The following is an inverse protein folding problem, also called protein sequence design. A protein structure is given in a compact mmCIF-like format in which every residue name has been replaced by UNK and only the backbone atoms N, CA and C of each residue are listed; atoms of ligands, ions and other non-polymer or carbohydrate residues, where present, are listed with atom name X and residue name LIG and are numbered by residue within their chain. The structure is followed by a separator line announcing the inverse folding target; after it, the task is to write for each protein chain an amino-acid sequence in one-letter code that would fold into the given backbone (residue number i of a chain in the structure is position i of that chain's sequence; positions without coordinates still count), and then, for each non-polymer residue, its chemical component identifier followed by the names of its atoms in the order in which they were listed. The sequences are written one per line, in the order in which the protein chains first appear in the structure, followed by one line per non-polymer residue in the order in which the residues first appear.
data_IF_149425537309
#
_entry.id   IF_149425537309
#
_cell.length_a   1.000
_cell.length_b   1.000
_cell.length_c   1.000
_cell.angle_alpha   90.00
_cell.angle_beta   90.00
_cell.angle_gamma   90.00
#
_symmetry.space_group_name_H-M   'P 1'
#
loop_
_entity.id
_entity.type
_entity.pdbx_description
1 polymer ?
#
# COMPACT_ATOMS: atom_id res chain seq x y z
N UNK A 1 11.37 12.57 50.52
CA UNK A 1 12.22 12.04 49.14
C UNK A 1 11.14 11.56 47.89
N UNK A 2 10.53 10.36 48.44
CA UNK A 2 9.31 9.40 47.38
C UNK A 2 8.08 10.73 46.98
N UNK A 3 7.58 11.13 48.28
CA UNK A 3 6.79 11.63 48.28
C UNK A 3 6.62 12.97 47.15
N UNK A 4 7.65 13.95 47.05
CA UNK A 4 8.07 14.80 46.68
C UNK A 4 7.96 14.13 44.94
N UNK A 5 8.86 13.05 44.77
CA UNK A 5 8.77 12.43 43.35
C UNK A 5 7.96 11.98 42.75
N UNK A 6 6.32 11.55 43.53
CA UNK A 6 5.48 11.17 42.97
C UNK A 6 4.54 12.27 42.48
N UNK A 7 4.69 13.58 43.45
CA UNK A 7 4.21 14.55 43.47
C UNK A 7 4.40 15.03 41.83
N UNK A 8 6.35 15.19 41.29
CA UNK A 8 6.39 15.90 40.64
C UNK A 8 5.67 14.93 38.93
N UNK A 9 5.80 13.69 39.13
CA UNK A 9 5.10 12.55 37.89
C UNK A 9 3.89 13.10 38.15
N UNK A 10 3.31 12.87 38.80
CA UNK A 10 1.54 13.03 38.89
C UNK A 10 1.60 14.82 37.97
N UNK A 11 1.88 15.72 38.35
CA UNK A 11 2.31 16.62 37.81
C UNK A 11 2.14 16.81 36.54
N UNK A 12 3.58 16.29 36.24
CA UNK A 12 4.16 16.27 34.53
C UNK A 12 2.81 15.15 33.73
N UNK A 13 2.20 14.09 34.40
CA UNK A 13 1.21 12.90 33.55
C UNK A 13 -0.05 14.26 33.76
N UNK A 14 -0.51 14.82 34.92
CA UNK A 14 -1.86 15.78 34.11
C UNK A 14 -1.50 16.99 33.12
N UNK A 15 0.11 17.26 33.37
CA UNK A 15 0.01 18.24 31.66
C UNK A 15 0.23 17.60 30.88
N UNK A 16 0.38 16.42 30.69
CA UNK A 16 0.68 15.71 29.00
C UNK A 16 -1.25 15.05 28.77
N UNK A 17 -1.86 14.55 30.02
CA UNK A 17 -2.86 14.04 29.89
C UNK A 17 -4.45 14.79 29.51
N UNK A 18 -4.12 16.00 30.17
CA UNK A 18 -5.03 17.11 30.59
C UNK A 18 -4.80 18.34 29.29
N UNK A 19 -3.56 18.97 29.33
CA UNK A 19 -3.24 20.06 28.64
C UNK A 19 -2.74 20.29 27.32
N UNK A 20 -1.87 18.88 27.06
CA UNK A 20 -1.67 18.27 25.47
C UNK A 20 -2.14 17.29 25.11
N UNK A 21 -3.33 16.87 25.38
CA UNK A 21 -3.84 15.81 24.75
C UNK A 21 -4.37 15.95 23.33
N UNK A 22 -4.82 16.90 23.57
CA UNK A 22 -5.52 17.41 21.78
C UNK A 22 -4.50 17.24 20.92
N UNK A 23 -3.35 18.07 21.45
CA UNK A 23 -2.01 18.14 20.65
C UNK A 23 -1.36 16.68 19.83
N UNK A 24 -1.78 15.66 20.77
CA UNK A 24 -0.95 14.47 20.58
C UNK A 24 -2.30 13.77 20.53
N UNK A 25 -3.40 13.79 20.47
CA UNK A 25 -4.50 13.22 19.39
C UNK A 25 -4.91 13.50 18.04
N UNK A 26 -4.57 14.99 18.02
CA UNK A 26 -4.01 15.02 16.31
C UNK A 26 -3.16 15.04 16.25
N UNK A 27 -1.41 15.09 16.09
CA UNK A 27 -0.53 14.09 15.69
C UNK A 27 -0.66 12.53 15.70
N UNK A 28 -1.77 12.16 16.15
CA UNK A 28 -1.67 10.87 16.47
C UNK A 28 -2.71 10.29 15.04
N UNK A 29 -3.58 10.97 15.04
CA UNK A 29 -4.84 11.31 13.89
C UNK A 29 -4.09 11.64 12.48
N UNK A 30 -3.39 12.41 12.71
CA UNK A 30 -2.10 12.60 11.42
C UNK A 30 -1.31 11.69 10.95
N UNK A 31 -1.07 10.89 11.45
CA UNK A 31 -0.19 9.54 11.39
C UNK A 31 -0.88 8.39 11.26
N UNK A 32 -2.10 8.40 11.44
CA UNK A 32 -2.86 7.72 11.39
C UNK A 32 -4.03 7.48 10.48
N UNK A 33 -4.20 8.60 9.83
CA UNK A 33 -4.95 8.94 8.70
C UNK A 33 -4.68 9.79 7.62
N UNK A 34 -4.62 9.23 6.33
CA UNK A 34 -4.43 10.04 5.16
C UNK A 34 -5.13 10.13 4.41
N UNK A 35 -5.41 11.24 3.53
CA UNK A 35 -6.41 12.07 2.98
C UNK A 35 -5.78 10.74 1.17
N UNK A 36 -6.63 10.30 1.14
CA UNK A 36 -6.38 9.79 -0.18
C UNK A 36 -7.53 10.16 -1.28
N UNK A 37 -6.80 11.09 -2.39
CA UNK A 37 -7.81 11.84 -3.68
C UNK A 37 -7.97 10.25 -4.36
N UNK A 38 -9.89 10.37 -4.20
CA UNK A 38 -10.66 9.01 -5.53
C UNK A 38 -10.25 9.97 -6.62
N UNK A 39 -9.34 9.47 -7.36
CA UNK A 39 -9.30 10.15 -8.53
C UNK A 39 -10.96 9.94 -9.37
N UNK A 40 -11.58 10.70 -10.43
CA UNK A 40 -12.69 10.28 -11.18
C UNK A 40 -12.21 10.21 -12.31
N UNK A 41 -12.89 8.96 -12.88
CA UNK A 41 -12.69 8.02 -13.67
C UNK A 41 -12.57 9.36 -15.52
N UNK A 42 -11.51 9.00 -16.38
CA UNK A 42 -11.65 9.57 -16.90
C UNK A 42 -12.80 9.80 -18.01
N UNK A 43 -13.57 10.63 -18.94
CA UNK A 43 -14.78 10.43 -20.09
C UNK A 43 -14.18 9.51 -21.01
N UNK A 44 -15.22 9.38 -21.78
CA UNK A 44 -15.13 8.52 -23.18
C UNK A 44 -15.36 9.69 -24.03
N UNK A 45 -14.38 9.46 -25.19
CA UNK A 45 -13.88 10.51 -26.29
C UNK A 45 -14.96 9.97 -27.16
N UNK A 46 -15.85 10.37 -28.19
CA UNK A 46 -16.72 9.60 -29.65
C UNK A 46 -16.45 10.83 -30.47
N UNK A 47 -16.41 9.95 -31.77
CA UNK A 47 -16.41 10.57 -33.04
C UNK A 47 -17.68 11.42 -32.83
N UNK A 48 -18.01 12.19 -33.88
CA UNK A 48 -18.94 12.82 -34.81
C UNK A 48 -20.54 12.23 -34.94
N UNK A 49 -20.02 10.36 -35.04
CA UNK A 49 -21.13 9.75 -35.44
C UNK A 49 -21.36 9.31 -33.81
N UNK A 50 -20.99 9.25 -32.90
CA UNK A 50 -20.92 8.82 -31.58
C UNK A 50 -20.21 7.45 -31.49
N UNK A 51 -19.37 7.13 -32.29
CA UNK A 51 -18.48 5.77 -31.82
C UNK A 51 -17.62 6.12 -31.14
N UNK A 52 -16.71 5.32 -30.18
CA UNK A 52 -15.74 5.76 -29.24
C UNK A 52 -14.47 6.13 -29.69
N UNK A 53 -13.74 6.38 -29.38
CA UNK A 53 -12.31 6.55 -29.52
C UNK A 53 -11.16 6.64 -28.79
N UNK A 54 -11.62 6.60 -27.61
CA UNK A 54 -11.04 6.43 -26.28
C UNK A 54 -11.71 6.28 -25.09
N UNK A 55 -12.00 4.81 -24.45
CA UNK A 55 -12.55 4.93 -23.18
C UNK A 55 -11.35 4.71 -22.18
N UNK A 56 -11.58 5.05 -20.55
CA UNK A 56 -11.62 4.20 -19.71
C UNK A 56 -11.49 2.41 -19.59
N UNK A 57 -10.55 1.98 -19.32
CA UNK A 57 -10.48 0.39 -18.99
C UNK A 57 -10.04 0.55 -17.62
N UNK A 58 -10.39 -0.41 -16.67
CA UNK A 58 -9.97 -0.46 -15.26
C UNK A 58 -9.11 -1.80 -15.89
N UNK A 59 -7.70 -1.10 -14.74
CA UNK A 59 -6.56 -2.05 -15.27
C UNK A 59 -6.02 -1.97 -13.20
N UNK A 60 -5.49 -3.28 -13.06
CA UNK A 60 -4.98 -3.87 -11.78
C UNK A 60 -3.57 -3.72 -11.90
N UNK A 61 -3.07 -2.92 -10.84
CA UNK A 61 -1.16 -2.85 -10.47
C UNK A 61 -1.19 -3.91 -9.56
N UNK A 62 -0.28 -5.20 -9.72
CA UNK A 62 0.28 -5.77 -8.70
C UNK A 62 1.76 -5.42 -7.91
N UNK A 63 1.83 -5.48 -6.79
CA UNK A 63 3.35 -4.72 -6.22
C UNK A 63 3.23 -5.63 -4.80
N UNK A 64 4.73 -5.49 -4.96
CA UNK A 64 4.98 -6.71 -3.66
C UNK A 64 5.75 -5.54 -2.75
N UNK A 65 6.00 -5.83 -1.61
CA UNK A 65 6.86 -5.25 -0.22
C UNK A 65 7.72 -5.99 0.65
N UNK A 66 8.83 -6.71 -0.63
CA UNK A 66 9.76 -7.54 -0.31
C UNK A 66 10.09 -7.37 1.53
N UNK A 67 9.34 -6.67 2.55
CA UNK A 67 9.78 -6.55 3.72
C UNK A 67 8.89 -7.39 4.73
N UNK A 68 7.72 -7.96 3.87
CA UNK A 68 6.57 -8.56 4.28
C UNK A 68 6.14 -10.07 4.16
N UNK A 69 7.64 -11.00 3.27
CA UNK A 69 7.72 -11.43 2.32
C UNK A 69 8.50 -12.62 2.95
N UNK A 70 8.30 -13.50 3.17
CA UNK A 70 9.45 -15.03 3.83
C UNK A 70 9.77 -15.44 2.75
N UNK A 71 9.40 -16.16 1.85
CA UNK A 71 10.54 -16.20 0.60
C UNK A 71 9.94 -15.84 -1.21
N UNK A 72 10.74 -14.48 -1.06
CA UNK A 72 10.41 -14.29 -2.12
C UNK A 72 11.04 -14.49 -3.46
N UNK A 73 11.40 -15.45 -3.78
CA UNK A 73 12.02 -16.20 -4.31
C UNK A 73 11.23 -17.40 -4.91
N UNK A 74 10.32 -17.95 -4.33
CA UNK A 74 9.29 -19.01 -4.57
C UNK A 74 8.04 -18.11 -5.29
N UNK A 75 7.98 -16.93 -4.49
CA UNK A 75 6.74 -15.88 -4.70
C UNK A 75 6.78 -15.75 -6.22
N UNK A 76 8.03 -14.91 -6.97
CA UNK A 76 8.70 -14.83 -8.00
C UNK A 76 8.59 -16.05 -9.23
N UNK A 77 8.74 -16.96 -9.04
CA UNK A 77 8.97 -18.34 -9.56
C UNK A 77 6.93 -18.91 -10.03
N UNK A 78 6.26 -18.28 -8.82
CA UNK A 78 4.94 -18.66 -9.21
C UNK A 78 3.90 -17.43 -9.82
N UNK A 79 4.72 -15.77 -9.96
CA UNK A 79 3.85 -14.59 -10.27
C UNK A 79 4.66 -14.49 -11.67
N UNK A 80 5.92 -14.61 -11.87
CA UNK A 80 5.99 -14.17 -13.23
C UNK A 80 5.63 -14.60 -14.62
N UNK A 81 5.62 -15.75 -14.77
CA UNK A 81 4.70 -16.73 -15.35
C UNK A 81 3.60 -16.00 -15.84
N UNK A 82 2.72 -15.59 -14.80
CA UNK A 82 1.57 -15.23 -14.95
C UNK A 82 1.27 -13.63 -15.60
N UNK A 83 2.35 -12.90 -15.16
CA UNK A 83 2.81 -11.63 -15.37
C UNK A 83 3.51 -11.28 -16.76
N UNK A 84 4.14 -12.43 -17.60
CA UNK A 84 4.81 -12.19 -18.55
C UNK A 84 6.41 -11.87 -17.99
N UNK A 85 6.51 -11.70 -16.82
CA UNK A 85 8.42 -11.93 -16.24
C UNK A 85 8.79 -12.84 -16.61
N UNK A 86 10.60 -12.33 -16.34
CA UNK A 86 11.11 -13.71 -16.07
C UNK A 86 11.50 -13.72 -14.44
N UNK A 87 11.11 -14.89 -14.05
CA UNK A 87 11.12 -15.53 -12.60
C UNK A 87 12.64 -14.72 -12.06
N UNK A 88 13.73 -14.73 -12.52
CA UNK A 88 14.81 -14.80 -12.04
C UNK A 88 15.08 -13.13 -12.13
N UNK A 89 14.55 -12.00 -12.63
CA UNK A 89 15.00 -10.60 -12.58
C UNK A 89 13.84 -9.95 -11.69
N UNK A 90 12.68 -10.96 -11.48
CA UNK A 90 11.48 -10.54 -10.42
C UNK A 90 11.93 -10.97 -9.27
N UNK A 91 13.09 -12.38 -8.23
CA UNK A 91 13.37 -12.75 -7.57
C UNK A 91 14.62 -12.14 -7.08
N UNK A 92 15.60 -11.18 -8.12
CA UNK A 92 16.26 -10.62 -7.88
C UNK A 92 15.89 -9.13 -7.40
N UNK A 93 14.93 -8.61 -7.63
CA UNK A 93 14.02 -7.40 -7.50
C UNK A 93 13.33 -7.53 -6.20
N UNK A 94 12.88 -8.70 -5.85
CA UNK A 94 12.41 -8.77 -4.25
C UNK A 94 13.14 -8.98 -3.57
N UNK A 95 14.59 -10.02 -3.95
CA UNK A 95 15.45 -9.78 -3.00
C UNK A 95 16.41 -8.66 -2.84
N UNK A 96 16.36 -7.28 -3.57
CA UNK A 96 16.77 -6.56 -3.56
C UNK A 96 17.33 -5.96 -2.13
N UNK A 97 16.40 -5.88 -1.35
CA UNK A 97 15.94 -5.15 0.31
C UNK A 97 15.19 -3.56 -0.26
N UNK A 98 14.55 -3.35 -1.55
CA UNK A 98 13.90 -2.68 -1.94
C UNK A 98 12.41 -2.60 -0.95
N UNK A 99 11.49 -1.59 -0.22
CA UNK A 99 10.45 -1.96 0.40
C UNK A 99 9.41 -1.78 -0.32
N UNK A 100 9.57 -1.62 -1.63
CA UNK A 100 7.84 -1.73 -2.48
C UNK A 100 8.93 -2.20 -4.30
N UNK A 101 8.62 -3.18 -4.69
CA UNK A 101 8.97 -3.68 -6.46
C UNK A 101 7.31 -3.19 -7.14
N UNK A 102 7.29 -3.10 -8.47
CA UNK A 102 6.35 -3.36 -9.40
C UNK A 102 6.56 -4.78 -9.90
N UNK A 103 5.24 -5.45 -9.27
CA UNK A 103 5.39 -7.04 -9.91
C UNK A 103 4.80 -6.82 -11.62
N UNK A 104 3.82 -5.92 -11.62
CA UNK A 104 3.00 -6.26 -12.90
C UNK A 104 2.01 -4.40 -12.80
N UNK A 105 2.05 -4.00 -13.97
CA UNK A 105 0.93 -2.89 -13.95
C UNK A 105 0.03 -3.03 -15.49
N UNK A 106 -1.11 -2.63 -15.20
CA UNK A 106 -2.27 -2.38 -15.76
C UNK A 106 -2.65 -3.73 -16.32
N UNK A 107 -2.80 -4.83 -15.63
CA UNK A 107 -3.25 -6.24 -15.76
C UNK A 107 -4.73 -6.07 -15.57
N UNK A 108 -4.97 -6.81 -16.38
CA UNK A 108 -6.92 -7.15 -16.40
C UNK A 108 -7.75 -7.57 -15.26
N UNK A 109 -8.92 -7.05 -14.68
CA UNK A 109 -8.74 -7.55 -13.68
C UNK A 109 -9.27 -8.84 -13.69
N UNK A 110 -9.49 -9.92 -14.66
CA UNK A 110 -9.31 -11.28 -14.60
C UNK A 110 -8.38 -11.98 -14.63
N UNK A 111 -7.40 -11.50 -14.97
CA UNK A 111 -5.50 -11.83 -14.66
C UNK A 111 -5.51 -11.39 -13.33
N UNK A 112 -5.71 -10.71 -12.74
CA UNK A 112 -5.41 -9.90 -11.40
C UNK A 112 -6.17 -10.82 -10.16
N UNK A 113 -7.38 -11.33 -10.88
CA UNK A 113 -8.07 -12.40 -9.61
C UNK A 113 -7.57 -13.43 -9.04
N UNK A 114 -7.00 -14.62 -9.49
CA UNK A 114 -6.18 -15.57 -9.04
C UNK A 114 -4.60 -15.16 -8.39
N UNK A 115 -4.31 -14.22 -8.96
CA UNK A 115 -3.05 -13.32 -7.63
C UNK A 115 -3.61 -12.91 -7.17
N UNK A 116 -4.49 -11.99 -6.85
CA UNK A 116 -5.49 -11.23 -5.44
C UNK A 116 -5.60 -12.98 -4.59
N UNK A 117 -6.46 -13.54 -5.13
CA UNK A 117 -7.49 -14.97 -4.52
C UNK A 117 -5.91 -15.99 -3.61
N UNK A 118 -4.69 -15.84 -4.01
CA UNK A 118 -3.33 -16.50 -3.69
C UNK A 118 -3.34 -16.02 -1.96
N UNK A 119 -3.27 -14.26 -1.91
CA UNK A 119 -3.30 -14.01 -0.58
C UNK A 119 -1.80 -13.91 -0.28
N UNK A 120 -1.01 -13.92 -0.82
CA UNK A 120 0.39 -13.98 -0.61
C UNK A 120 1.09 -13.05 -0.13
N UNK A 121 1.85 -13.08 0.90
CA UNK A 121 2.20 -11.95 2.05
C UNK A 121 3.46 -11.14 1.44
N UNK A 122 3.18 -10.39 1.46
CA UNK A 122 3.69 -8.84 0.58
C UNK A 122 2.97 -8.78 -0.79
N UNK A 123 1.85 -9.35 -1.02
CA UNK A 123 1.36 -8.93 -2.50
C UNK A 123 -0.07 -8.08 -2.47
N UNK A 124 -0.19 -7.34 -2.79
CA UNK A 124 -1.03 -6.43 -2.83
C UNK A 124 -1.51 -5.73 -4.69
#
# INVERSE_FOLDING_TARGET
MLVLAWVLIGYRLALVQAVSADEYADQGRQQRSQTETLAADRGTIFDRDGRELAVSVAGVTVYASPHEMEEPVTVASLLAPLVGRNPTDLAQELTSGAGFVYVARQLAPEAAGPIAAADLPGIH
#
